data_IF_370464344249
#
_entry.id   IF_370464344249
#
_cell.length_a   1.000
_cell.length_b   1.000
_cell.length_c   1.000
_cell.angle_alpha   90.00
_cell.angle_beta   90.00
_cell.angle_gamma   90.00
#
_symmetry.space_group_name_H-M   'P 1'
#
loop_
_entity.id
_entity.type
_entity.pdbx_description
1 polymer ?
#
# COMPACT_ATOMS: atom_id res chain seq x y z
N UNK A 1 -16.68 -24.87 -8.33
CA UNK A 1 -15.47 -24.54 -6.82
C UNK A 1 -14.44 -23.86 -7.37
N UNK A 2 -14.44 -22.87 -6.72
CA UNK A 2 -13.89 -21.15 -7.00
C UNK A 2 -12.15 -21.57 -7.89
N UNK A 3 -11.72 -21.05 -9.15
CA UNK A 3 -10.53 -21.27 -9.70
C UNK A 3 -9.99 -20.05 -8.32
N UNK A 4 -10.25 -19.31 -7.27
CA UNK A 4 -9.63 -18.96 -6.74
C UNK A 4 -9.17 -19.86 -5.14
N UNK A 5 -9.63 -20.76 -4.73
CA UNK A 5 -9.14 -21.96 -3.87
C UNK A 5 -8.06 -22.72 -4.30
N UNK A 6 -8.19 -23.33 -5.89
CA UNK A 6 -7.05 -23.95 -6.43
C UNK A 6 -6.03 -22.88 -5.93
N UNK A 7 -5.90 -21.88 -6.34
CA UNK A 7 -5.21 -20.71 -6.86
C UNK A 7 -4.07 -20.72 -5.49
N UNK A 8 -4.99 -20.60 -4.76
CA UNK A 8 -4.91 -20.69 -2.76
C UNK A 8 -3.78 -21.82 -2.45
N UNK A 9 -4.82 -22.86 -2.85
CA UNK A 9 -4.23 -24.05 -2.52
C UNK A 9 -3.14 -24.68 -2.87
N UNK A 10 -2.06 -24.20 -4.59
CA UNK A 10 -1.07 -24.41 -4.57
C UNK A 10 -0.05 -23.56 -4.57
N UNK A 11 -0.62 -21.84 -4.19
CA UNK A 11 0.19 -20.87 -3.26
C UNK A 11 0.74 -21.26 -1.74
N UNK A 12 -0.19 -21.97 -1.32
CA UNK A 12 0.24 -22.26 -0.12
C UNK A 12 1.06 -23.54 0.34
N UNK A 13 1.05 -24.67 -0.97
CA UNK A 13 1.70 -25.82 -0.81
C UNK A 13 2.93 -25.47 -1.37
N UNK A 14 2.97 -24.10 -1.87
CA UNK A 14 4.27 -24.09 -3.36
C UNK A 14 5.56 -23.72 -2.34
N UNK A 15 6.71 -24.94 -2.51
CA UNK A 15 7.66 -25.03 -1.46
C UNK A 15 7.39 -25.37 -0.32
N UNK A 16 6.70 -26.16 0.18
CA UNK A 16 5.86 -26.93 1.28
C UNK A 16 6.15 -28.19 0.88
N UNK A 17 6.69 -28.95 2.32
CA UNK A 17 7.02 -30.66 2.26
C UNK A 17 5.20 -30.91 2.63
N UNK A 18 4.91 -31.54 1.49
CA UNK A 18 3.18 -31.61 1.31
C UNK A 18 3.23 -32.91 2.51
N UNK A 19 3.95 -34.17 3.21
CA UNK A 19 4.01 -34.57 3.91
C UNK A 19 4.38 -34.21 5.39
N UNK A 20 4.81 -33.20 5.67
CA UNK A 20 4.82 -32.70 7.04
C UNK A 20 3.40 -31.94 6.78
N UNK A 21 2.48 -32.35 7.71
CA UNK A 21 1.17 -31.54 8.27
C UNK A 21 1.20 -30.64 8.31
N UNK A 22 2.14 -30.36 9.86
CA UNK A 22 2.14 -29.12 10.30
C UNK A 22 3.00 -27.78 9.63
N UNK A 23 3.84 -28.41 8.48
CA UNK A 23 4.16 -27.17 7.64
C UNK A 23 2.98 -26.70 6.67
N UNK A 24 2.19 -27.79 6.78
CA UNK A 24 0.80 -27.48 5.63
C UNK A 24 -0.34 -26.72 6.87
N UNK A 25 -0.44 -26.97 8.76
CA UNK A 25 -1.09 -25.98 8.58
C UNK A 25 -0.11 -24.48 9.22
N UNK A 26 0.90 -24.47 9.11
CA UNK A 26 1.74 -23.25 9.14
C UNK A 26 1.57 -22.38 8.02
N UNK A 27 1.51 -22.63 6.85
CA UNK A 27 1.51 -22.10 5.71
C UNK A 27 0.02 -21.80 5.70
N UNK A 28 -0.82 -22.32 6.40
CA UNK A 28 -2.36 -22.28 5.77
C UNK A 28 -2.54 -20.58 6.76
N UNK A 29 -2.04 -20.80 7.99
CA UNK A 29 -2.07 -20.22 9.11
C UNK A 29 -1.78 -18.33 8.26
N UNK A 30 -0.52 -18.18 7.87
CA UNK A 30 -0.05 -17.57 7.12
C UNK A 30 -0.85 -17.20 6.31
N UNK A 31 -1.19 -17.41 5.15
CA UNK A 31 -1.93 -17.28 4.35
C UNK A 31 -3.29 -16.63 4.88
N UNK A 32 -4.27 -17.26 5.95
CA UNK A 32 -5.44 -16.79 6.39
C UNK A 32 -5.07 -14.92 7.41
N UNK A 33 -4.07 -14.89 7.82
CA UNK A 33 -3.25 -13.18 7.89
C UNK A 33 -3.07 -12.85 7.03
N UNK A 34 -2.12 -13.39 5.59
CA UNK A 34 -2.43 -12.48 4.55
C UNK A 34 -3.74 -11.71 3.68
N UNK A 35 -4.54 -12.89 3.94
CA UNK A 35 -5.63 -12.19 3.08
C UNK A 35 -6.55 -11.60 4.19
N UNK A 36 -6.82 -11.90 5.55
CA UNK A 36 -7.09 -11.04 6.39
C UNK A 36 -6.94 -9.71 6.39
N UNK A 37 -5.45 -9.75 5.98
CA UNK A 37 -4.84 -8.00 5.95
C UNK A 37 -5.20 -7.37 4.51
N UNK A 38 -5.03 -8.38 2.96
CA UNK A 38 -5.39 -7.79 2.10
C UNK A 38 -7.17 -7.19 2.29
N UNK A 39 -8.22 -8.00 2.77
CA UNK A 39 -9.61 -7.95 3.31
C UNK A 39 -9.62 -6.56 3.74
N UNK A 40 -9.01 -6.04 4.77
CA UNK A 40 -8.62 -4.95 6.33
C UNK A 40 -8.64 -3.93 4.77
N UNK A 41 -7.46 -4.13 4.20
CA UNK A 41 -6.51 -3.16 3.24
C UNK A 41 -8.19 -2.33 1.47
N UNK A 42 -8.65 -3.93 1.04
CA UNK A 42 -9.76 -3.72 -0.02
C UNK A 42 -10.92 -2.91 0.83
N UNK A 43 -11.22 -3.18 2.40
CA UNK A 43 -12.17 -2.02 2.83
C UNK A 43 -11.84 -0.97 3.11
N UNK A 44 -10.50 -0.26 3.25
CA UNK A 44 -9.89 1.14 3.59
C UNK A 44 -9.68 1.69 2.27
N UNK A 45 -9.37 0.93 1.38
CA UNK A 45 -9.69 1.53 -0.15
C UNK A 45 -11.18 1.97 -0.49
N UNK A 46 -12.17 1.04 -0.40
CA UNK A 46 -13.35 1.61 -0.73
C UNK A 46 -13.82 2.43 0.14
N UNK A 47 -13.18 2.93 1.47
CA UNK A 47 -13.72 3.97 2.31
C UNK A 47 -13.12 5.26 1.93
N UNK A 48 -12.01 5.09 1.52
CA UNK A 48 -10.94 6.04 1.04
C UNK A 48 -12.02 6.36 -0.73
N UNK A 49 -12.29 5.82 -1.33
CA UNK A 49 -13.16 6.01 -2.45
C UNK A 49 -14.85 6.42 -1.96
N UNK A 50 -15.06 6.57 -0.70
CA UNK A 50 -16.35 7.28 -0.54
C UNK A 50 -17.09 5.82 0.30
N UNK A 51 -17.43 5.14 -0.53
CA UNK A 51 -18.13 4.01 0.19
C UNK A 51 -18.97 3.41 1.77
N UNK A 52 -19.96 3.56 1.88
CA UNK A 52 -20.46 3.85 3.62
C UNK A 52 -20.15 2.64 3.82
N UNK A 53 -20.31 2.22 5.46
CA UNK A 53 -20.14 1.39 6.40
C UNK A 53 -21.53 -0.04 6.41
N UNK A 54 -22.69 0.63 5.57
CA UNK A 54 -23.97 0.27 5.44
C UNK A 54 -23.30 -0.72 3.77
N UNK A 55 -22.74 -0.11 2.83
CA UNK A 55 -22.38 -1.12 1.60
C UNK A 55 -21.55 -1.79 1.79
N UNK A 56 -20.58 -1.72 2.81
CA UNK A 56 -19.20 -2.77 2.67
C UNK A 56 -20.23 -3.75 3.21
N UNK A 57 -20.59 -3.57 4.63
CA UNK A 57 -21.40 -4.63 5.60
C UNK A 57 -22.30 -5.52 4.57
N UNK A 58 -22.61 -4.71 4.14
CA UNK A 58 -23.92 -5.57 2.94
C UNK A 58 -23.27 -6.63 1.95
N UNK A 59 -22.25 -6.04 1.76
CA UNK A 59 -20.78 -7.08 0.51
C UNK A 59 -20.43 -7.88 1.24
N UNK A 60 -20.19 -8.03 2.86
CA UNK A 60 -19.28 -9.15 3.08
C UNK A 60 -20.96 -9.93 4.36
N UNK A 61 -21.78 -9.38 4.09
CA UNK A 61 -22.55 -10.43 4.68
C UNK A 61 -23.18 -9.85 6.30
N UNK A 62 -22.39 -8.38 6.57
CA UNK A 62 -22.66 -8.06 7.96
C UNK A 62 -22.98 -6.95 8.09
N UNK A 63 -23.65 -6.26 9.57
CA UNK A 63 -24.62 -5.15 9.36
C UNK A 63 -23.45 -3.94 9.46
N UNK A 64 -24.22 -2.83 9.52
CA UNK A 64 -23.28 -1.61 9.19
C UNK A 64 -22.53 -1.69 10.69
N UNK A 65 -23.09 -1.81 11.79
CA UNK A 65 -22.44 -1.83 13.03
C UNK A 65 -21.31 -3.07 12.99
N UNK A 66 -21.20 -4.16 12.99
CA UNK A 66 -20.59 -5.23 12.91
C UNK A 66 -19.03 -4.69 11.94
N UNK A 67 -19.64 -4.17 10.49
CA UNK A 67 -18.53 -4.28 9.69
C UNK A 67 -17.58 -2.97 10.46
N UNK A 68 -18.03 -1.27 11.24
CA UNK A 68 -17.54 -0.64 11.18
C UNK A 68 -16.67 -0.92 12.53
N UNK A 69 -17.03 -2.02 13.55
CA UNK A 69 -16.24 -2.73 14.75
C UNK A 69 -15.50 -3.18 14.43
N UNK A 70 -15.42 -4.02 13.05
CA UNK A 70 -14.40 -5.11 12.73
C UNK A 70 -13.32 -4.20 12.17
N UNK A 71 -13.63 -3.41 11.43
CA UNK A 71 -12.63 -3.02 10.43
C UNK A 71 -12.51 -1.18 10.30
N UNK A 72 -13.28 -0.56 11.10
CA UNK A 72 -13.32 0.72 11.17
C UNK A 72 -12.13 1.30 12.68
N UNK A 73 -11.78 0.44 13.11
CA UNK A 73 -10.33 0.61 13.79
C UNK A 73 -9.01 0.57 12.38
N UNK A 74 -8.02 1.14 12.53
CA UNK A 74 -7.07 1.79 11.96
C UNK A 74 -5.83 0.26 12.89
N UNK A 75 -4.88 -0.65 12.23
CA UNK A 75 -4.11 -1.36 12.66
C UNK A 75 -2.91 -0.55 13.25
N UNK A 76 -2.59 -0.91 13.99
CA UNK A 76 -0.82 -0.37 14.80
C UNK A 76 0.03 -0.69 13.42
N UNK A 77 0.28 0.19 12.37
CA UNK A 77 1.53 0.24 11.83
C UNK A 77 2.38 -0.62 12.25
N UNK A 78 2.92 -1.43 11.01
CA UNK A 78 4.47 -1.89 10.78
C UNK A 78 5.40 -1.52 9.93
N UNK A 79 6.43 -0.89 10.67
CA UNK A 79 7.28 -0.03 10.08
C UNK A 79 8.70 -0.14 9.06
N UNK A 80 8.58 -0.46 8.09
CA UNK A 80 9.56 -1.01 7.43
C UNK A 80 10.37 0.28 7.64
N UNK A 81 11.68 0.06 7.84
CA UNK A 81 12.76 1.05 8.18
C UNK A 81 13.61 1.94 7.24
N UNK A 82 12.98 3.38 7.20
CA UNK A 82 14.17 4.46 7.11
C UNK A 82 15.63 4.35 7.14
N UNK A 83 16.65 4.30 6.53
CA UNK A 83 18.10 4.48 6.83
C UNK A 83 18.45 5.70 8.10
N UNK A 84 19.07 5.45 9.30
CA UNK A 84 18.74 6.30 10.31
C UNK A 84 19.85 7.91 9.69
N UNK A 85 19.04 8.72 10.09
CA UNK A 85 18.94 10.25 9.39
C UNK A 85 18.27 10.32 8.52
N UNK A 86 17.48 9.83 7.99
CA UNK A 86 16.59 10.39 6.51
C UNK A 86 15.43 11.23 7.56
N UNK A 87 14.68 12.16 6.49
CA UNK A 87 13.76 13.23 6.94
C UNK A 87 12.56 11.67 6.50
N UNK A 88 11.35 11.55 7.84
CA UNK A 88 10.62 11.10 7.38
C UNK A 88 9.15 11.69 7.56
N UNK A 89 8.03 12.00 6.95
CA UNK A 89 6.78 12.23 7.32
C UNK A 89 5.33 11.92 6.39
N UNK A 90 4.68 12.08 7.24
CA UNK A 90 3.29 11.50 6.43
C UNK A 90 2.76 12.89 5.65
N UNK A 91 2.43 12.14 4.41
CA UNK A 91 1.71 13.06 3.72
C UNK A 91 0.44 12.58 3.71
N UNK A 92 -0.68 13.57 3.86
CA UNK A 92 -2.46 13.56 4.14
C UNK A 92 -3.11 14.46 5.11
N UNK A 93 -4.08 14.50 5.22
CA UNK A 93 -4.93 13.54 4.26
C UNK A 93 -5.52 13.94 2.81
N UNK A 94 -4.97 12.43 2.32
CA UNK A 94 -5.45 12.28 0.46
C UNK A 94 -6.13 11.58 0.58
N UNK A 95 -7.61 12.21 -1.10
CA UNK A 95 -8.46 11.49 -1.02
C UNK A 95 -7.87 10.31 -2.25
N UNK A 96 -8.85 9.18 -2.59
CA UNK A 96 -8.34 8.73 -4.42
C UNK A 96 -8.38 9.82 -5.37
N UNK A 97 -8.82 11.04 -4.85
CA UNK A 97 -8.86 12.14 -6.07
C UNK A 97 -7.98 12.99 -6.29
N UNK A 98 -7.47 13.96 -5.30
CA UNK A 98 -6.11 14.22 -4.98
C UNK A 98 -5.11 14.01 -4.60
N UNK A 99 -4.74 12.53 -4.45
CA UNK A 99 -3.32 11.86 -4.22
C UNK A 99 -2.28 11.91 -4.65
N UNK A 100 -2.81 11.79 -6.30
CA UNK A 100 -1.59 11.68 -7.55
C UNK A 100 -0.92 12.93 -7.43
N UNK A 101 -1.92 14.27 -7.55
CA UNK A 101 -1.41 15.67 -7.61
C UNK A 101 -0.67 15.87 -6.05
N UNK A 102 -0.65 15.46 -4.61
CA UNK A 102 0.17 15.61 -3.88
C UNK A 102 1.16 14.70 -3.91
N UNK A 103 1.22 13.60 -4.39
CA UNK A 103 2.41 12.81 -4.60
C UNK A 103 3.46 13.55 -5.50
N UNK A 104 3.08 13.98 -6.59
CA UNK A 104 4.06 14.34 -7.83
C UNK A 104 4.47 16.12 -6.97
N UNK A 105 3.23 16.78 -6.74
CA UNK A 105 4.39 17.98 -5.48
C UNK A 105 5.19 17.67 -4.65
N UNK A 106 5.22 16.23 -4.00
CA UNK A 106 6.12 16.00 -3.03
C UNK A 106 7.45 15.30 -3.36
N UNK A 107 6.81 14.72 -4.41
CA UNK A 107 8.61 14.11 -5.29
C UNK A 107 9.25 15.41 -6.33
N UNK A 108 8.36 16.38 -6.66
CA UNK A 108 9.15 17.36 -6.58
C UNK A 108 10.18 18.18 -5.47
N UNK A 109 9.89 17.73 -4.47
CA UNK A 109 10.34 18.47 -2.92
C UNK A 109 11.35 17.00 -2.31
N UNK A 110 11.54 16.35 -3.07
CA UNK A 110 12.71 14.84 -3.01
C UNK A 110 11.70 13.93 -1.94
N UNK A 111 10.80 14.23 -2.07
CA UNK A 111 9.96 12.73 -1.08
C UNK A 111 9.73 11.72 -1.77
N UNK A 112 9.85 10.57 -1.29
CA UNK A 112 9.52 8.93 -1.96
C UNK A 112 8.31 8.66 -1.26
N UNK A 113 7.51 7.58 -1.40
CA UNK A 113 7.07 7.02 -0.82
C UNK A 113 7.42 5.70 -0.41
N UNK A 114 7.16 5.42 1.00
CA UNK A 114 7.63 4.00 1.49
C UNK A 114 6.48 3.04 2.00
N UNK A 115 5.66 3.88 2.16
CA UNK A 115 4.24 3.32 2.73
C UNK A 115 2.53 3.88 2.53
N UNK A 116 1.88 3.30 2.78
CA UNK A 116 0.78 3.89 3.00
C UNK A 116 -0.67 3.21 3.64
N UNK A 117 -1.32 4.22 4.20
CA UNK A 117 -2.45 4.16 5.22
C UNK A 117 -3.69 4.79 5.31
N UNK A 118 -4.41 4.59 5.68
CA UNK A 118 -5.99 5.45 5.14
C UNK A 118 -5.89 6.92 4.64
N UNK A 119 -5.67 7.16 3.67
CA UNK A 119 -5.66 8.62 3.30
C UNK A 119 -4.50 9.19 3.41
N UNK A 120 -3.54 8.19 3.82
CA UNK A 120 -2.08 8.86 3.89
C UNK A 120 -0.86 7.98 3.38
N UNK A 121 -0.05 9.12 3.18
CA UNK A 121 1.63 8.12 2.49
C UNK A 121 2.82 8.59 3.38
N UNK A 122 3.56 7.28 4.18
CA UNK A 122 4.29 7.55 4.23
C UNK A 122 6.06 7.93 3.67
N UNK A 123 6.46 8.78 3.69
CA UNK A 123 7.24 9.63 2.64
C UNK A 123 9.34 9.38 3.90
N UNK A 124 9.59 9.29 2.86
CA UNK A 124 11.46 9.37 3.36
C UNK A 124 12.02 10.68 2.26
N UNK A 125 12.39 11.77 2.55
CA UNK A 125 12.95 12.37 1.65
C UNK A 125 14.65 12.36 1.70
N UNK A 126 14.84 12.51 0.32
CA UNK A 126 15.88 12.52 -0.50
C UNK A 126 17.01 13.67 -0.85
N UNK A 127 17.89 13.89 -1.75
CA UNK A 127 18.18 14.93 -2.23
C UNK A 127 17.62 14.75 -3.71
N UNK A 128 17.33 14.12 -4.39
CA UNK A 128 16.47 14.14 -6.21
C UNK A 128 15.11 13.97 -5.68
N UNK A 129 14.89 14.31 -7.28
CA UNK A 129 12.95 14.73 -7.23
C UNK A 129 12.91 13.32 -7.71
N UNK A 130 11.72 12.88 -7.09
CA UNK A 130 10.89 11.73 -7.56
C UNK A 130 9.84 11.36 -8.07
N UNK A 131 9.13 10.76 -9.34
CA UNK A 131 7.81 10.36 -9.24
C UNK A 131 7.18 8.97 -8.84
N UNK A 132 6.16 9.61 -9.09
CA UNK A 132 4.96 8.42 -8.74
C UNK A 132 4.05 7.96 -9.61
N UNK A 133 3.25 7.03 -9.75
CA UNK A 133 2.15 5.90 -9.85
C UNK A 133 1.87 5.25 -9.06
N UNK A 134 0.45 5.16 -9.47
CA UNK A 134 -0.43 4.11 -8.60
C UNK A 134 -1.35 3.34 -10.24
N UNK A 135 -1.29 1.92 -9.78
CA UNK A 135 -1.23 0.90 -10.74
C UNK A 135 -2.39 -0.25 -10.24
N UNK A 136 -3.11 -1.31 -10.46
CA UNK A 136 -4.05 -2.07 -10.07
C UNK A 136 -3.17 -3.06 -9.70
N UNK A 137 -2.89 -3.71 -8.52
CA UNK A 137 -2.23 -5.28 -8.30
C UNK A 137 -2.76 -6.06 -9.35
N UNK A 138 -2.96 -6.12 -10.30
CA UNK A 138 -3.56 -7.75 -11.32
C UNK A 138 -2.29 -8.16 -12.36
N UNK A 139 -0.99 -8.09 -11.80
CA UNK A 139 -0.69 -9.20 -12.28
C UNK A 139 1.56 -8.79 -12.38
N UNK A 140 2.38 -8.93 -12.98
CA UNK A 140 3.69 -8.60 -12.61
C UNK A 140 3.86 -7.18 -13.10
N UNK A 141 5.12 -6.77 -12.32
CA UNK A 141 5.58 -5.96 -12.65
C UNK A 141 7.00 -5.06 -13.36
N UNK A 142 6.75 -6.36 -14.03
CA UNK A 142 8.29 -6.09 -14.85
C UNK A 142 8.76 -5.28 -16.09
N UNK A 143 7.36 -5.08 -16.59
CA UNK A 143 7.14 -3.73 -17.45
C UNK A 143 7.55 -2.30 -17.21
N UNK A 144 6.70 -2.39 -16.09
CA UNK A 144 7.01 -0.77 -14.63
C UNK A 144 8.75 -1.07 -14.22
N UNK A 145 9.47 -1.70 -13.58
CA UNK A 145 10.99 -2.33 -13.62
C UNK A 145 11.60 -2.14 -14.25
N UNK A 146 11.86 -2.22 -15.79
CA UNK A 146 12.15 -2.33 -16.80
C UNK A 146 12.13 -0.30 -17.13
N UNK A 147 11.16 0.13 -17.01
CA UNK A 147 11.03 1.55 -17.03
C UNK A 147 11.97 2.46 -16.22
N UNK A 148 12.33 1.73 -14.81
CA UNK A 148 13.23 2.79 -13.74
C UNK A 148 12.02 2.61 -12.88
N UNK A 149 10.78 2.13 -12.83
CA UNK A 149 9.70 1.86 -11.81
C UNK A 149 10.34 1.12 -10.66
N UNK A 150 9.99 1.52 -9.14
CA UNK A 150 10.13 0.60 -7.67
C UNK A 150 8.96 0.38 -7.16
N UNK A 151 8.87 -0.45 -6.50
CA UNK A 151 7.63 -0.71 -5.70
C UNK A 151 8.16 0.48 -4.28
N UNK A 152 7.37 1.29 -4.24
CA UNK A 152 7.56 2.06 -2.88
C UNK A 152 6.76 1.49 -1.49
N UNK A 153 5.15 0.96 -2.19
CA UNK A 153 4.44 0.27 -1.29
C UNK A 153 3.40 -0.59 -1.88
N UNK A 154 2.81 -1.34 -1.41
CA UNK A 154 1.57 -2.18 -1.76
C UNK A 154 0.63 -1.72 -0.26
N UNK A 155 -0.67 -1.34 -0.85
CA UNK A 155 -1.83 -1.00 -0.55
C UNK A 155 -2.81 -1.55 -1.29
N UNK A 156 -3.18 -3.13 -1.14
CA UNK A 156 -4.14 -3.29 -2.22
C UNK A 156 -5.86 -2.75 -2.22
N UNK A 157 -6.21 -2.49 -2.95
CA UNK A 157 -5.91 -2.97 -4.70
C UNK A 157 -4.81 -2.64 -5.22
N UNK A 158 -4.05 -1.57 -4.76
CA UNK A 158 -2.85 -1.08 -5.43
C UNK A 158 -1.52 -0.84 -5.18
N UNK A 159 -0.73 -1.20 -6.03
CA UNK A 159 1.17 -0.75 -6.00
C UNK A 159 1.35 0.60 -6.05
N UNK A 160 2.01 1.32 -5.15
CA UNK A 160 2.28 2.33 -5.31
C UNK A 160 3.55 2.75 -5.89
N UNK A 161 4.15 2.98 -7.23
CA UNK A 161 5.10 2.77 -7.80
C UNK A 161 6.27 4.07 -7.61
N UNK A 162 7.47 4.45 -7.33
CA UNK A 162 8.31 5.45 -7.38
C UNK A 162 9.52 5.44 -8.47
N UNK A 163 9.59 6.15 -8.40
CA UNK A 163 11.04 6.25 -9.66
C UNK A 163 11.86 7.78 -9.32
N UNK A 164 13.21 7.48 -9.18
CA UNK A 164 14.13 8.63 -9.20
C UNK A 164 14.39 9.25 -10.65
N UNK A 165 14.50 10.46 -9.98
CA UNK A 165 14.53 11.46 -11.73
C UNK A 165 16.12 11.25 -12.03
N UNK A 166 16.81 11.49 -10.82
CA UNK A 166 18.43 12.02 -11.33
C UNK A 166 18.55 13.33 -10.89
N UNK A 167 17.74 13.81 -10.84
CA UNK A 167 17.23 15.61 -10.54
C UNK A 167 17.56 15.98 -9.65
N UNK A 168 18.76 17.11 -9.14
CA UNK A 168 18.78 16.97 -7.88
C UNK A 168 17.04 18.24 -7.43
N UNK A 169 16.27 18.04 -6.11
CA UNK A 169 15.59 19.23 -5.88
C UNK A 169 15.92 20.53 -5.30
N UNK A 170 15.21 21.48 -6.59
CA UNK A 170 16.06 23.19 -6.51
C UNK A 170 16.35 23.15 -4.79
N UNK A 171 16.83 24.16 -4.68
CA UNK A 171 17.57 24.68 -3.50
C UNK A 171 16.44 25.32 -2.94
N UNK A 172 15.52 25.79 -1.89
CA UNK A 172 14.83 26.56 -1.67
C UNK A 172 15.51 27.65 -1.78
N UNK A 173 14.91 28.71 -2.85
CA UNK A 173 15.82 30.33 -2.63
C UNK A 173 15.43 31.05 -1.35
N UNK A 174 17.07 31.34 -0.64
CA UNK A 174 17.09 32.03 0.91
C UNK A 174 16.60 33.08 0.85
N UNK A 175 15.99 33.59 -0.43
CA UNK A 175 15.99 35.28 -0.95
C UNK A 175 14.28 35.49 0.04
N UNK A 176 13.65 34.68 0.27
CA UNK A 176 12.17 35.16 0.74
C UNK A 176 11.60 34.79 2.33
N UNK A 177 12.44 35.37 3.19
CA UNK A 177 12.16 35.87 4.47
C UNK A 177 12.90 37.49 4.79
N UNK A 178 11.85 38.38 4.07
CA UNK A 178 12.11 39.81 4.63
C UNK A 178 10.66 40.39 5.17
#
# INVERSE_FOLDING_TARGET
MSNLAETIGRAILAGADAKDELAVVRRTADADVVTGDLLQQAVNAARAAGHSWSAIGSTLGLTRQAAQQRFGREPARAAAGAPPGAEERWLGPVTAFDEMQELDLAGRLGWRTTGAGLLRHRMVRTPTRWEHKRVLWSGGLARYERDGWEVGCRAFPWVYLVRDTGRPVEAADPGLTG
#
